data_IF_102826578030
#
_entry.id   IF_102826578030
#
_cell.length_a   1.000
_cell.length_b   1.000
_cell.length_c   1.000
_cell.angle_alpha   90.00
_cell.angle_beta   90.00
_cell.angle_gamma   90.00
#
_symmetry.space_group_name_H-M   'P 1'
#
loop_
_entity.id
_entity.type
_entity.pdbx_description
1 polymer ?
#
# COMPACT_ATOMS: atom_id res chain seq x y z
N UNK A 1 6.61 -31.77 4.47
CA UNK A 1 6.14 -31.44 2.53
C UNK A 1 6.67 -29.96 3.11
N UNK A 2 7.44 -30.29 1.76
CA UNK A 2 8.41 -29.36 0.99
C UNK A 2 7.96 -27.69 0.99
N UNK A 3 8.41 -26.52 0.78
CA UNK A 3 7.97 -25.28 -0.17
C UNK A 3 7.35 -25.78 -1.54
N UNK A 4 7.91 -26.46 -2.53
CA UNK A 4 8.18 -26.67 -3.94
C UNK A 4 6.80 -27.67 -3.98
N UNK A 5 6.13 -28.13 -2.80
CA UNK A 5 5.62 -29.06 -2.78
C UNK A 5 3.92 -28.55 -2.29
N UNK A 6 3.90 -27.14 -1.53
CA UNK A 6 3.43 -26.26 -0.90
C UNK A 6 3.00 -25.32 -2.68
N UNK A 7 4.09 -25.03 -3.30
CA UNK A 7 3.78 -24.19 -4.29
C UNK A 7 2.56 -24.72 -5.34
N UNK A 8 3.52 -26.05 -5.13
CA UNK A 8 2.34 -26.77 -6.78
C UNK A 8 1.19 -27.23 -6.57
N UNK A 9 0.56 -27.54 -5.12
CA UNK A 9 -0.75 -27.44 -4.29
C UNK A 9 -1.43 -26.01 -4.60
N UNK A 10 -0.74 -24.86 -4.33
CA UNK A 10 -1.20 -23.71 -4.32
C UNK A 10 -1.61 -22.97 -6.12
N UNK A 11 -0.68 -23.54 -6.86
CA UNK A 11 -1.31 -23.39 -8.22
C UNK A 11 -2.27 -24.27 -8.64
N UNK A 12 -2.14 -25.60 -8.21
CA UNK A 12 -3.22 -26.56 -8.86
C UNK A 12 -4.62 -25.99 -8.22
N UNK A 13 -4.50 -25.63 -6.76
CA UNK A 13 -6.43 -24.88 -6.38
C UNK A 13 -6.37 -23.90 -6.56
N UNK A 14 -5.56 -23.19 -7.43
CA UNK A 14 -5.58 -21.81 -8.53
C UNK A 14 -6.17 -21.99 -9.69
N UNK A 15 -5.81 -23.23 -10.34
CA UNK A 15 -5.70 -23.36 -11.43
C UNK A 15 -4.89 -23.02 -12.32
N UNK A 16 -3.54 -22.30 -11.62
CA UNK A 16 -2.59 -21.93 -12.42
C UNK A 16 -1.75 -22.65 -13.05
N UNK A 17 -1.61 -22.00 -14.91
CA UNK A 17 -0.90 -22.98 -15.69
C UNK A 17 0.18 -23.54 -15.35
N UNK A 18 0.67 -24.33 -15.89
CA UNK A 18 1.59 -25.36 -15.45
C UNK A 18 3.07 -24.68 -15.96
N UNK A 19 2.70 -23.43 -17.08
CA UNK A 19 3.86 -22.65 -17.69
C UNK A 19 4.07 -21.34 -16.49
N UNK A 20 3.56 -20.89 -15.81
CA UNK A 20 3.00 -19.75 -14.61
C UNK A 20 3.51 -20.22 -13.51
N UNK A 21 3.34 -21.30 -13.15
CA UNK A 21 3.57 -22.48 -11.90
C UNK A 21 5.25 -21.89 -11.43
N UNK A 22 6.08 -21.81 -12.27
CA UNK A 22 7.11 -21.37 -12.07
C UNK A 22 7.69 -19.69 -11.37
N UNK A 23 6.62 -18.94 -12.23
CA UNK A 23 6.49 -18.04 -12.01
C UNK A 23 6.20 -17.25 -10.23
N UNK A 24 5.48 -18.36 -10.31
CA UNK A 24 4.37 -18.00 -8.11
C UNK A 24 5.91 -18.77 -7.69
N UNK A 25 6.34 -19.66 -7.84
CA UNK A 25 7.40 -20.23 -7.40
C UNK A 25 8.33 -19.30 -6.97
N UNK A 26 9.12 -18.59 -8.38
CA UNK A 26 10.11 -17.51 -8.44
C UNK A 26 9.47 -16.05 -7.57
N UNK A 27 8.32 -15.84 -7.53
CA UNK A 27 8.14 -14.66 -6.97
C UNK A 27 7.97 -14.92 -5.50
N UNK A 28 7.57 -16.07 -4.96
CA UNK A 28 7.73 -16.40 -3.59
C UNK A 28 9.39 -17.14 -2.94
N UNK A 29 9.79 -17.70 -3.79
CA UNK A 29 11.60 -17.12 -3.73
C UNK A 29 12.04 -16.05 -3.65
N UNK A 30 11.74 -15.22 -4.13
CA UNK A 30 12.35 -13.83 -4.15
C UNK A 30 11.78 -12.89 -2.78
N UNK A 31 10.78 -13.10 -2.61
CA UNK A 31 10.41 -13.11 -0.80
C UNK A 31 10.50 -13.57 0.21
N UNK A 32 11.31 -14.91 0.23
CA UNK A 32 11.92 -15.24 0.90
C UNK A 32 13.70 -15.30 0.96
N UNK A 33 13.85 -14.44 -0.15
CA UNK A 33 15.63 -14.18 -0.60
C UNK A 33 15.54 -12.62 -0.31
N UNK A 34 14.44 -12.11 0.53
CA UNK A 34 14.30 -10.25 0.77
C UNK A 34 14.76 -9.57 -1.20
N UNK A 35 14.59 -9.98 -1.59
CA UNK A 35 14.19 -9.02 -2.94
C UNK A 35 13.03 -8.48 -3.25
N UNK A 36 11.99 -9.27 -2.98
CA UNK A 36 10.91 -9.00 -2.80
C UNK A 36 9.95 -8.43 -1.77
N UNK A 37 9.54 -7.61 -1.46
CA UNK A 37 8.44 -6.82 -0.34
C UNK A 37 7.76 -7.69 -0.38
N UNK A 38 6.88 -8.32 0.74
CA UNK A 38 6.06 -8.80 1.00
C UNK A 38 4.87 -8.57 0.31
N UNK A 39 4.27 -6.91 0.69
CA UNK A 39 3.69 -5.95 0.53
C UNK A 39 3.63 -6.25 -1.05
N UNK A 40 4.64 -6.49 -2.03
CA UNK A 40 4.47 -6.14 -3.27
C UNK A 40 4.40 -7.51 -4.00
N UNK A 41 3.86 -8.66 -3.40
CA UNK A 41 3.67 -9.67 -3.54
C UNK A 41 2.45 -10.03 -4.67
N UNK A 42 1.32 -9.18 -3.96
CA UNK A 42 -0.09 -9.34 -4.43
C UNK A 42 0.00 -8.65 -6.02
N UNK A 43 0.51 -7.65 -6.14
CA UNK A 43 1.17 -7.14 -7.34
C UNK A 43 2.23 -7.43 -8.39
N UNK A 44 2.71 -7.94 -7.76
CA UNK A 44 3.80 -8.90 -8.31
C UNK A 44 3.19 -10.42 -9.35
N UNK A 45 2.43 -11.12 -8.37
CA UNK A 45 1.52 -12.02 -8.88
C UNK A 45 0.70 -11.53 -10.08
N UNK A 46 -0.40 -10.24 -9.89
CA UNK A 46 -1.13 -9.76 -10.83
C UNK A 46 -0.80 -9.93 -12.14
N UNK A 47 0.51 -9.37 -12.10
CA UNK A 47 1.73 -9.18 -13.10
C UNK A 47 2.07 -10.52 -14.02
N UNK A 48 2.76 -10.96 -13.10
CA UNK A 48 3.12 -12.18 -13.88
C UNK A 48 2.47 -13.50 -14.33
N UNK A 49 1.41 -13.51 -13.63
CA UNK A 49 0.28 -14.31 -13.62
C UNK A 49 -0.82 -14.22 -14.54
N UNK A 50 -0.63 -12.99 -14.72
CA UNK A 50 -2.08 -12.35 -15.41
C UNK A 50 -3.39 -12.60 -14.81
N UNK A 51 -3.59 -12.83 -13.57
CA UNK A 51 -5.00 -12.99 -12.44
C UNK A 51 -5.22 -11.36 -12.01
N UNK A 52 -6.46 -11.35 -11.68
CA UNK A 52 -7.14 -10.91 -10.85
C UNK A 52 -6.92 -10.15 -9.72
N UNK A 53 -6.78 -9.19 -9.01
CA UNK A 53 -6.00 -9.10 -7.50
C UNK A 53 -6.79 -9.80 -6.63
N UNK A 54 -8.33 -9.92 -6.34
CA UNK A 54 -8.90 -11.00 -5.73
C UNK A 54 -8.32 -12.14 -5.56
N UNK A 55 -7.87 -12.92 -6.61
CA UNK A 55 -7.07 -14.26 -6.76
C UNK A 55 -5.90 -14.13 -6.08
N UNK A 56 -5.22 -13.27 -6.69
CA UNK A 56 -3.89 -12.56 -5.87
C UNK A 56 -3.62 -12.59 -4.40
N UNK A 57 -4.98 -11.87 -3.81
CA UNK A 57 -4.90 -11.91 -2.62
C UNK A 57 -5.29 -13.36 -1.89
N UNK A 58 -5.88 -13.88 -2.27
CA UNK A 58 -6.22 -15.00 -2.24
C UNK A 58 -4.87 -16.18 -1.76
N UNK A 59 -4.09 -16.73 -3.51
CA UNK A 59 -2.91 -16.82 -3.53
C UNK A 59 -2.08 -16.83 -1.83
N UNK A 60 -1.83 -15.12 -2.21
CA UNK A 60 -1.24 -14.27 -0.63
C UNK A 60 -1.36 -14.86 0.44
N UNK A 61 -2.36 -14.71 0.69
CA UNK A 61 -2.92 -15.40 2.25
C UNK A 61 -2.18 -17.10 1.92
N UNK A 62 -3.02 -17.68 1.44
CA UNK A 62 -2.26 -19.18 1.47
C UNK A 62 -0.85 -19.54 1.27
N UNK A 63 -0.14 -18.70 0.34
CA UNK A 63 1.22 -18.53 0.57
C UNK A 63 1.93 -18.29 2.14
N UNK A 64 1.07 -17.09 3.10
CA UNK A 64 1.77 -16.47 3.80
C UNK A 64 1.68 -17.91 4.65
N UNK A 65 -0.14 -18.19 4.54
CA UNK A 65 -0.42 -19.28 6.15
C UNK A 65 0.97 -21.17 6.08
N UNK A 66 0.67 -21.48 4.16
CA UNK A 66 1.49 -22.55 4.35
C UNK A 66 2.70 -22.19 3.92
N UNK A 67 3.64 -21.18 3.71
CA UNK A 67 4.91 -20.91 3.04
C UNK A 67 5.67 -20.42 4.64
N UNK A 68 4.96 -18.63 4.32
CA UNK A 68 5.47 -17.81 5.06
C UNK A 68 5.33 -17.77 6.71
N UNK A 69 4.71 -18.60 7.48
CA UNK A 69 4.35 -18.71 8.73
C UNK A 69 5.18 -18.81 10.01
N UNK A 70 6.63 -19.69 9.42
CA UNK A 70 7.36 -19.81 10.24
C UNK A 70 8.72 -18.89 10.49
N UNK A 71 8.55 -18.44 9.12
CA UNK A 71 9.62 -16.96 8.90
C UNK A 71 8.94 -15.66 8.65
N UNK A 72 7.81 -15.53 8.86
CA UNK A 72 7.56 -14.20 8.67
C UNK A 72 7.82 -13.56 9.93
N UNK A 73 8.03 -13.45 11.16
CA UNK A 73 8.36 -12.95 12.39
C UNK A 73 9.94 -12.13 11.62
N UNK A 74 10.98 -12.78 11.07
CA UNK A 74 12.14 -12.79 10.45
C UNK A 74 12.09 -11.81 9.55
N UNK A 75 10.99 -12.18 8.19
CA UNK A 75 11.29 -11.51 7.03
C UNK A 75 10.18 -10.39 7.36
N UNK A 76 9.73 -9.36 8.53
CA UNK A 76 9.38 -8.50 8.61
C UNK A 76 10.62 -7.86 9.43
N UNK A 77 11.01 -8.30 10.40
CA UNK A 77 12.38 -7.23 11.28
C UNK A 77 13.10 -6.88 9.87
N UNK A 78 14.11 -7.73 8.88
CA UNK A 78 14.65 -7.67 7.96
C UNK A 78 14.31 -6.43 6.45
N UNK A 79 13.25 -6.88 6.44
CA UNK A 79 12.74 -5.50 5.79
C UNK A 79 12.23 -4.54 6.19
N UNK A 80 11.91 -4.17 7.20
CA UNK A 80 11.86 -2.85 8.19
C UNK A 80 13.22 -2.15 8.27
N UNK A 81 13.85 -3.09 8.82
CA UNK A 81 15.31 -2.55 8.88
C UNK A 81 16.04 -2.43 7.33
N UNK A 82 15.78 -3.11 6.40
CA UNK A 82 16.25 -2.42 4.90
C UNK A 82 15.34 -1.72 4.52
N UNK A 83 14.15 -1.03 4.87
CA UNK A 83 13.25 0.40 4.66
C UNK A 83 14.21 1.47 5.08
N UNK A 84 14.37 2.46 4.00
CA UNK A 84 14.73 3.81 4.53
C UNK A 84 13.73 4.40 5.45
N UNK A 85 14.15 4.71 6.68
CA UNK A 85 13.32 5.33 7.73
C UNK A 85 12.61 6.67 7.07
N UNK A 86 11.17 6.62 7.82
CA UNK A 86 10.84 7.95 6.83
C UNK A 86 11.21 8.57 7.47
N UNK A 87 11.89 9.92 6.77
CA UNK A 87 12.40 10.86 7.01
C UNK A 87 11.10 11.84 7.46
N UNK A 88 11.20 12.14 9.15
CA UNK A 88 9.67 12.95 9.55
C UNK A 88 9.96 14.14 8.40
N UNK A 89 8.63 13.72 7.64
CA UNK A 89 7.85 14.91 6.42
C UNK A 89 7.54 16.76 7.75
N UNK A 90 8.22 17.77 7.82
CA UNK A 90 8.38 18.99 7.95
C UNK A 90 6.70 19.00 8.21
N UNK A 91 6.27 19.16 8.66
CA UNK A 91 4.75 19.18 9.19
C UNK A 91 4.54 20.65 8.65
N UNK A 92 4.47 21.24 7.36
CA UNK A 92 3.96 22.24 6.15
C UNK A 92 2.14 22.10 6.84
N UNK A 93 1.52 22.24 7.77
CA UNK A 93 0.65 22.54 8.38
C UNK A 93 0.71 24.14 8.08
N UNK A 94 -0.07 25.06 7.01
CA UNK A 94 -0.42 26.05 6.55
C UNK A 94 -0.88 27.09 7.76
N UNK A 95 -0.50 27.84 8.02
CA UNK A 95 -1.09 28.94 9.22
C UNK A 95 -2.80 29.17 8.82
N UNK A 96 -3.98 28.39 9.96
CA UNK A 96 -5.09 28.76 9.54
C UNK A 96 -5.42 30.52 9.30
N UNK A 97 -5.72 29.94 7.62
CA UNK A 97 -6.66 31.10 7.37
C UNK A 97 -7.36 31.92 7.73
N UNK A 98 -7.15 32.72 8.75
CA UNK A 98 -8.59 33.67 9.51
C UNK A 98 -9.26 34.54 8.31
N UNK A 99 -10.54 34.16 8.38
CA UNK A 99 -11.33 35.09 7.47
C UNK A 99 -11.20 35.98 7.02
N UNK A 100 -11.11 36.64 6.15
CA UNK A 100 -10.90 38.18 6.11
C UNK A 100 -12.46 39.05 6.82
N UNK A 101 -12.50 39.40 7.52
CA UNK A 101 -13.57 40.48 8.12
C UNK A 101 -13.75 41.40 6.55
N UNK A 102 -14.76 41.22 6.23
CA UNK A 102 -15.57 42.30 5.53
C UNK A 102 -15.72 43.96 5.93
N UNK A 103 -14.75 44.43 5.34
CA UNK A 103 -14.96 45.86 5.46
C UNK A 103 -14.83 46.53 4.38
N UNK A 104 -16.18 46.91 4.14
CA UNK A 104 -16.62 47.81 2.90
C UNK A 104 -17.70 48.16 3.62
N UNK A 105 -18.56 49.43 4.16
CA UNK A 105 -18.47 51.08 3.49
C UNK A 105 -19.99 51.42 2.93
N UNK A 106 -19.71 52.58 3.38
CA UNK A 106 -21.10 53.80 3.24
C UNK A 106 -22.70 53.20 3.84
N UNK A 107 -23.03 54.21 4.55
CA UNK A 107 -23.09 55.36 3.64
C UNK A 107 -23.57 56.34 4.59
N UNK A 108 -22.90 57.92 4.45
CA UNK A 108 -22.99 59.26 4.79
C UNK A 108 -24.37 59.04 4.90
N UNK A 109 -25.23 59.31 6.05
CA UNK A 109 -26.71 60.34 6.20
C UNK A 109 -26.23 61.91 6.36
N UNK A 110 -26.59 62.51 5.55
CA UNK A 110 -26.11 63.82 5.66
C UNK A 110 -27.71 64.55 6.18
N UNK A 111 -28.38 64.41 7.31
CA UNK A 111 -29.51 64.70 7.44
C UNK A 111 -29.67 65.21 8.58
N UNK A 112 -28.76 66.53 9.09
CA UNK A 112 -28.72 66.93 10.60
C UNK A 112 -28.68 68.51 10.03
N UNK A 113 -28.50 69.48 8.91
CA UNK A 113 -29.02 70.81 9.08
C UNK A 113 -30.31 71.35 9.44
N UNK A 114 -29.86 72.23 10.49
CA UNK A 114 -31.01 72.94 11.00
C UNK A 114 -31.03 74.35 9.59
N UNK A 115 -31.87 74.44 9.23
CA UNK A 115 -32.31 75.85 8.38
C UNK A 115 -33.42 76.24 8.86
N UNK A 116 -33.26 77.88 8.61
CA UNK A 116 -33.48 78.93 9.47
C UNK A 116 -34.60 79.14 10.63
#
# INVERSE_FOLDING_TARGET
>A
MENAEKIQQIAQRYQIPEEKTSQLAKATGQVLLTVLAVEKLISSLEIELDIDRNTAQKIVQDIKQEIFSPVMPILTKIQQESSPKPIPSPSSSPPPLTPPKPENENIVDLKNLPRP
#
